data_IF_470092848770
#
_entry.id   IF_470092848770
#
_cell.length_a   1.000
_cell.length_b   1.000
_cell.length_c   1.000
_cell.angle_alpha   90.00
_cell.angle_beta   90.00
_cell.angle_gamma   90.00
#
_symmetry.space_group_name_H-M   'P 1'
#
loop_
_entity.id
_entity.type
_entity.pdbx_description
1 polymer ?
#
# COMPACT_ATOMS: atom_id res chain seq x y z
N UNK A 1 21.15 83.61 -5.86
CA UNK A 1 22.08 81.75 -5.19
C UNK A 1 22.17 81.75 -4.17
N UNK A 2 20.57 79.91 -3.98
CA UNK A 2 20.55 79.68 -2.39
C UNK A 2 19.92 80.50 -1.22
N UNK A 3 19.38 80.17 -0.84
CA UNK A 3 18.61 78.87 -0.10
C UNK A 3 16.86 78.87 0.58
N UNK A 4 16.13 78.04 -0.21
CA UNK A 4 15.96 76.63 0.39
C UNK A 4 15.56 76.49 2.09
N UNK A 5 14.35 76.33 2.45
CA UNK A 5 13.68 76.47 3.57
C UNK A 5 12.20 76.89 3.95
N UNK A 6 10.79 76.42 3.86
CA UNK A 6 10.67 75.53 4.64
C UNK A 6 9.48 74.72 4.14
N UNK A 7 9.45 73.49 4.07
CA UNK A 7 7.85 72.88 3.29
C UNK A 7 8.24 71.02 3.38
N UNK A 8 8.76 70.39 4.85
CA UNK A 8 8.95 69.50 5.32
C UNK A 8 8.91 69.50 6.47
N UNK A 9 8.29 70.00 7.11
CA UNK A 9 7.86 69.80 8.90
C UNK A 9 6.62 69.49 8.80
N UNK A 10 5.71 69.45 8.10
CA UNK A 10 4.45 69.21 8.55
C UNK A 10 3.48 67.76 8.03
N UNK A 11 3.94 67.19 6.95
CA UNK A 11 4.30 65.96 6.11
C UNK A 11 4.23 64.79 7.57
N UNK A 12 5.47 64.72 7.96
CA UNK A 12 5.94 64.36 8.96
C UNK A 12 5.68 63.82 10.39
N UNK A 13 4.93 64.71 10.89
CA UNK A 13 4.38 64.54 11.99
C UNK A 13 2.78 63.80 11.70
N UNK A 14 1.86 64.06 10.71
CA UNK A 14 1.05 63.71 10.77
C UNK A 14 1.24 61.76 10.32
N UNK A 15 1.94 61.46 9.34
CA UNK A 15 2.60 60.53 9.19
C UNK A 15 3.35 59.45 10.69
N UNK A 16 3.82 60.46 11.53
CA UNK A 16 4.23 59.95 12.70
C UNK A 16 2.88 59.55 13.63
N UNK A 17 2.07 60.37 13.51
CA UNK A 17 0.56 60.51 14.49
C UNK A 17 0.13 58.93 14.17
N UNK A 18 -0.10 59.11 12.78
CA UNK A 18 -0.76 58.13 12.53
C UNK A 18 -0.60 56.53 12.05
N UNK A 19 0.91 56.26 12.20
CA UNK A 19 1.90 55.43 12.98
C UNK A 19 1.65 54.97 13.78
N UNK A 20 1.56 56.15 14.61
CA UNK A 20 1.57 55.77 16.14
C UNK A 20 0.27 54.80 16.95
N UNK A 21 -1.02 55.29 16.27
CA UNK A 21 -2.21 54.71 16.57
C UNK A 21 -2.41 53.49 15.71
N UNK A 22 -1.68 53.01 14.96
CA UNK A 22 -1.95 51.31 14.76
C UNK A 22 -1.14 50.76 15.91
N UNK A 23 -0.51 51.21 16.82
CA UNK A 23 0.45 50.67 18.50
C UNK A 23 -0.36 50.02 19.16
N UNK A 24 -1.43 50.31 19.22
CA UNK A 24 -2.32 49.81 20.22
C UNK A 24 -3.49 49.03 19.69
N UNK A 25 -2.51 47.93 19.54
CA UNK A 25 -3.08 46.30 19.42
C UNK A 25 -3.29 46.33 21.19
N UNK A 26 -4.44 46.40 21.43
CA UNK A 26 -5.26 46.02 22.48
C UNK A 26 -4.55 44.60 22.48
N UNK A 27 -4.38 43.91 23.61
CA UNK A 27 -4.17 42.63 23.28
C UNK A 27 -5.72 41.67 23.55
N UNK A 28 -5.39 41.65 22.23
CA UNK A 28 -6.83 40.39 21.76
C UNK A 28 -5.92 39.24 23.13
N UNK A 29 -6.75 39.16 23.75
CA UNK A 29 -6.61 37.80 24.20
C UNK A 29 -6.68 37.02 23.50
N UNK A 30 -6.23 36.18 23.17
CA UNK A 30 -5.54 34.79 22.20
C UNK A 30 -6.85 34.29 23.20
N UNK A 31 -7.97 34.16 22.74
CA UNK A 31 -8.93 33.01 23.53
C UNK A 31 -7.93 32.14 23.29
N UNK A 32 -7.76 31.34 24.49
CA UNK A 32 -7.48 30.12 24.40
C UNK A 32 -8.30 29.42 24.26
N UNK A 33 -8.57 29.46 23.13
CA UNK A 33 -9.17 28.18 22.68
C UNK A 33 -9.40 26.71 22.86
N UNK A 34 -9.66 26.57 23.94
CA UNK A 34 -9.26 25.15 24.63
C UNK A 34 -9.56 24.12 23.83
N UNK A 35 -8.69 23.45 23.02
CA UNK A 35 -9.06 22.47 21.80
C UNK A 35 -10.61 21.78 22.60
N UNK A 36 -11.46 21.55 21.57
CA UNK A 36 -13.06 21.37 21.91
C UNK A 36 -12.41 19.29 22.34
N UNK A 37 -11.76 19.07 21.23
CA UNK A 37 -11.25 17.66 20.82
C UNK A 37 -10.05 17.44 20.92
N UNK A 38 -9.26 16.86 22.15
CA UNK A 38 -7.74 16.14 22.17
C UNK A 38 -7.85 14.91 22.17
N UNK A 39 -7.44 13.81 21.17
CA UNK A 39 -7.27 12.39 21.44
C UNK A 39 -5.90 12.31 20.76
N UNK A 40 -5.01 11.17 21.03
CA UNK A 40 -4.22 10.62 20.85
C UNK A 40 -4.28 9.35 19.94
N UNK A 41 -4.71 9.01 18.60
CA UNK A 41 -4.67 7.63 17.85
C UNK A 41 -3.39 7.22 17.59
N UNK A 42 -3.82 5.75 17.78
CA UNK A 42 -2.73 4.77 17.82
C UNK A 42 -3.42 3.84 17.12
N UNK A 43 -2.77 3.67 15.49
CA UNK A 43 -3.34 2.60 14.31
C UNK A 43 -2.05 1.92 13.80
N UNK A 44 -2.03 0.64 14.40
CA UNK A 44 -1.24 -0.42 14.86
C UNK A 44 -1.81 -1.85 13.58
N UNK A 45 -1.35 -1.11 12.01
CA UNK A 45 -1.82 -1.95 10.90
C UNK A 45 -0.87 -2.85 10.91
N UNK A 46 -1.25 -4.47 10.92
CA UNK A 46 -0.81 -5.23 10.74
C UNK A 46 -1.43 -5.80 9.36
N UNK A 47 -0.14 -6.34 8.28
CA UNK A 47 -0.62 -7.07 7.18
C UNK A 47 -0.72 -8.56 7.57
N UNK A 48 -1.67 -9.17 7.07
CA UNK A 48 -2.35 -10.40 6.95
C UNK A 48 -1.23 -11.26 5.70
N UNK A 49 -1.83 -10.20 4.61
CA UNK A 49 -0.88 -10.75 3.06
C UNK A 49 -0.48 -9.63 2.48
N UNK A 50 0.04 -9.43 1.42
CA UNK A 50 -0.02 -8.48 0.37
C UNK A 50 -1.01 -7.37 0.20
N UNK A 51 -2.58 -7.84 0.52
CA UNK A 51 -3.64 -6.57 0.34
C UNK A 51 -4.35 -6.60 1.21
N UNK A 52 -4.53 -7.68 2.57
CA UNK A 52 -5.24 -7.84 3.66
C UNK A 52 -4.81 -7.21 5.18
N UNK A 53 -5.10 -6.68 5.66
CA UNK A 53 -4.91 -5.45 6.76
C UNK A 53 -5.65 -5.72 7.68
N UNK A 54 -5.25 -5.84 9.10
CA UNK A 54 -5.51 -6.06 10.40
C UNK A 54 -5.29 -4.62 11.07
N UNK A 55 -6.43 -3.74 11.64
CA UNK A 55 -6.03 -2.57 12.22
C UNK A 55 -6.78 -2.55 13.45
N UNK A 56 -5.64 -2.43 14.44
CA UNK A 56 -6.10 -2.25 16.07
C UNK A 56 -5.84 -0.85 16.24
N UNK A 57 -6.88 -0.01 16.90
CA UNK A 57 -6.96 1.24 16.84
C UNK A 57 -7.11 1.31 18.55
N UNK A 58 -6.17 2.45 18.86
CA UNK A 58 -5.96 3.09 20.47
C UNK A 58 -6.01 4.25 19.96
N UNK A 59 -6.89 4.73 20.83
CA UNK A 59 -8.00 6.21 21.46
C UNK A 59 -7.22 6.82 22.78
N UNK A 60 -6.21 7.45 22.89
CA UNK A 60 -5.97 8.37 24.31
C UNK A 60 -6.75 9.68 24.20
N UNK A 61 -7.96 9.67 24.67
CA UNK A 61 -8.86 10.83 24.82
C UNK A 61 -8.74 11.40 26.33
N UNK A 62 -8.26 12.56 25.96
CA UNK A 62 -7.94 13.75 26.91
C UNK A 62 -9.48 14.53 26.97
N UNK A 63 -9.95 14.92 25.93
CA UNK A 63 -10.83 15.38 25.61
C UNK A 63 -12.11 15.00 24.37
N UNK A 64 -13.11 15.12 24.78
CA UNK A 64 -14.11 15.06 23.48
C UNK A 64 -15.26 16.21 22.87
N UNK A 65 -15.82 16.61 22.49
CA UNK A 65 -16.89 16.89 22.13
C UNK A 65 -18.16 16.13 21.65
N UNK A 66 -19.10 16.41 22.65
CA UNK A 66 -20.31 15.54 22.36
C UNK A 66 -21.57 16.27 22.41
N UNK A 67 -22.08 16.73 21.48
CA UNK A 67 -23.37 17.60 21.71
C UNK A 67 -23.62 19.41 22.09
N UNK A 68 -22.03 19.55 21.41
CA UNK A 68 -22.29 20.87 21.79
C UNK A 68 -21.41 21.38 22.82
N UNK A 69 -21.03 20.20 23.88
CA UNK A 69 -19.68 20.64 25.01
C UNK A 69 -18.98 19.48 25.30
N UNK A 70 -17.80 19.96 25.41
CA UNK A 70 -16.34 19.35 25.76
C UNK A 70 -16.02 19.08 26.83
N UNK A 71 -16.13 17.38 26.75
CA UNK A 71 -16.10 16.65 28.06
C UNK A 71 -14.93 16.60 28.12
N UNK A 72 -14.06 17.14 29.41
CA UNK A 72 -12.39 16.46 29.46
C UNK A 72 -12.79 14.90 30.06
N UNK A 73 -11.15 14.53 30.20
CA UNK A 73 -11.26 13.00 30.51
C UNK A 73 -11.60 12.61 32.17
N UNK A 74 -11.55 13.92 33.11
CA UNK A 74 -12.70 13.57 34.46
C UNK A 74 -14.05 13.32 34.15
N UNK A 75 -14.64 14.36 33.31
CA UNK A 75 -16.24 14.47 32.98
C UNK A 75 -16.27 13.54 32.48
N UNK A 76 -15.41 12.90 30.85
CA UNK A 76 -15.76 11.45 30.65
C UNK A 76 -16.20 10.30 31.41
N UNK A 77 -15.38 10.07 32.52
CA UNK A 77 -15.54 9.69 33.62
C UNK A 77 -16.40 9.40 34.25
N UNK A 78 -16.84 10.30 35.06
CA UNK A 78 -18.16 10.52 35.89
C UNK A 78 -19.22 10.43 35.15
N UNK A 79 -19.55 10.62 33.89
CA UNK A 79 -20.43 10.50 33.13
C UNK A 79 -20.31 9.51 31.62
N UNK A 80 -19.88 8.72 32.11
CA UNK A 80 -19.43 7.00 31.32
C UNK A 80 -20.55 6.61 30.90
N UNK A 81 -21.02 6.17 32.31
CA UNK A 81 -22.06 4.99 32.19
C UNK A 81 -23.33 5.81 31.37
N UNK A 82 -23.46 6.75 31.44
CA UNK A 82 -25.22 7.71 30.93
C UNK A 82 -25.01 8.28 29.76
N UNK A 83 -23.64 8.80 29.06
CA UNK A 83 -22.73 8.85 27.78
C UNK A 83 -22.27 8.03 27.05
N UNK A 84 -22.26 6.83 27.83
CA UNK A 84 -21.39 5.88 26.22
C UNK A 84 -21.83 5.62 25.23
N UNK A 85 -22.82 5.64 24.62
CA UNK A 85 -23.14 5.71 23.51
C UNK A 85 -22.50 6.77 22.44
N UNK A 86 -22.69 8.03 23.19
CA UNK A 86 -22.44 9.43 22.44
C UNK A 86 -20.80 9.62 22.66
N UNK A 87 -20.09 9.11 23.59
CA UNK A 87 -18.68 9.60 23.30
C UNK A 87 -18.26 8.19 22.35
N UNK A 88 -18.57 6.99 22.10
CA UNK A 88 -18.37 5.90 21.26
C UNK A 88 -18.75 6.27 19.58
N UNK A 89 -20.14 7.05 19.77
CA UNK A 89 -20.44 7.29 18.23
C UNK A 89 -19.59 8.53 17.98
N UNK A 90 -18.96 9.08 18.41
CA UNK A 90 -17.87 10.24 18.06
C UNK A 90 -16.78 9.84 17.68
N UNK A 91 -16.04 9.04 18.80
CA UNK A 91 -14.99 8.27 18.27
C UNK A 91 -14.84 7.44 16.64
N UNK A 92 -16.27 6.40 16.54
CA UNK A 92 -16.00 6.09 15.33
C UNK A 92 -16.61 6.92 15.02
N UNK A 93 -16.83 7.64 14.45
CA UNK A 93 -17.36 8.73 13.29
C UNK A 93 -15.80 9.18 12.95
N UNK A 94 -14.65 9.43 13.70
CA UNK A 94 -13.43 10.36 13.74
C UNK A 94 -12.88 9.24 12.77
N UNK A 95 -12.92 7.79 13.35
CA UNK A 95 -12.10 6.86 13.08
C UNK A 95 -12.25 6.45 11.41
N UNK A 96 -13.46 6.12 11.53
CA UNK A 96 -14.18 6.07 10.40
C UNK A 96 -13.87 6.94 8.83
N UNK A 97 -13.91 8.53 9.36
CA UNK A 97 -13.39 9.27 8.57
C UNK A 97 -11.86 9.28 8.10
N UNK A 98 -10.99 8.77 9.07
CA UNK A 98 -9.57 8.37 8.74
C UNK A 98 -9.59 7.50 8.19
N UNK A 99 -9.75 6.12 8.20
CA UNK A 99 -9.60 5.33 7.79
C UNK A 99 -10.38 5.21 6.24
N UNK A 100 -11.43 5.94 6.02
CA UNK A 100 -11.78 6.51 4.18
C UNK A 100 -10.80 7.45 3.82
N UNK A 101 -10.02 7.63 4.40
CA UNK A 101 -8.90 8.65 3.67
C UNK A 101 -7.93 8.15 3.86
N UNK A 102 -7.08 7.38 4.68
CA UNK A 102 -6.11 6.68 4.38
C UNK A 102 -6.10 5.22 3.28
N UNK A 103 -6.95 5.19 3.71
CA UNK A 103 -7.90 3.54 2.48
C UNK A 103 -8.36 3.75 2.17
N UNK A 104 -8.51 5.02 1.27
CA UNK A 104 -9.45 5.32 -0.04
C UNK A 104 -9.57 4.38 -1.09
N UNK A 105 -10.36 3.88 -1.63
CA UNK A 105 -10.38 2.84 -2.75
C UNK A 105 -10.14 1.62 -2.24
N UNK A 106 -9.94 1.27 -0.65
CA UNK A 106 -10.32 -0.07 0.20
C UNK A 106 -11.64 -0.74 0.21
N UNK A 107 -11.96 -1.86 0.65
CA UNK A 107 -12.96 -2.23 1.55
C UNK A 107 -12.44 -2.34 3.02
N UNK A 108 -13.32 -1.89 3.72
CA UNK A 108 -13.33 -2.04 5.42
C UNK A 108 -14.68 -2.15 6.19
N UNK A 109 -14.32 -3.42 6.98
CA UNK A 109 -14.92 -3.23 8.38
C UNK A 109 -14.86 -2.63 9.10
N UNK A 110 -15.38 -1.92 10.16
CA UNK A 110 -15.15 -1.66 11.63
C UNK A 110 -15.68 -2.06 12.58
N UNK A 111 -15.12 -2.12 13.81
CA UNK A 111 -15.74 -2.73 14.77
C UNK A 111 -16.36 -1.13 15.83
N UNK A 112 -17.29 -1.68 16.75
CA UNK A 112 -17.57 -0.72 17.64
C UNK A 112 -16.67 0.33 18.40
N UNK A 113 -16.49 1.42 18.80
CA UNK A 113 -15.35 1.05 19.95
C UNK A 113 -15.62 0.59 21.68
N UNK A 114 -14.74 0.41 21.89
CA UNK A 114 -15.20 -0.11 23.69
C UNK A 114 -13.73 0.44 24.38
N UNK A 115 -14.47 0.56 25.83
CA UNK A 115 -13.28 1.03 26.85
C UNK A 115 -12.06 0.11 27.02
N UNK A 116 -11.17 1.08 27.44
CA UNK A 116 -10.30 0.37 28.83
C UNK A 116 -10.83 0.69 29.97
N UNK A 117 -11.62 -0.54 30.74
CA UNK A 117 -12.47 -0.13 31.82
C UNK A 117 -11.44 0.13 33.53
N UNK A 118 -10.20 -0.22 32.77
CA UNK A 118 -9.26 0.09 33.97
C UNK A 118 -8.89 1.52 33.35
N UNK A 119 -9.12 2.39 32.52
CA UNK A 119 -8.19 3.67 32.08
C UNK A 119 -10.22 4.89 32.84
N UNK A 120 -11.20 3.68 33.13
CA UNK A 120 -12.53 4.58 34.05
C UNK A 120 -11.75 5.19 35.32
N UNK A 121 -10.74 4.46 36.39
CA UNK A 121 -10.52 4.29 37.69
C UNK A 121 -9.13 5.32 37.36
N UNK A 122 -8.64 5.98 36.31
CA UNK A 122 -7.88 6.69 36.49
C UNK A 122 -7.81 8.08 36.82
N UNK A 123 -6.82 8.77 37.22
CA UNK A 123 -6.72 10.51 37.66
C UNK A 123 -7.20 11.40 37.07
N UNK A 124 -7.26 12.70 36.97
CA UNK A 124 -7.75 13.95 36.28
C UNK A 124 -6.94 14.24 34.97
N UNK A 125 -5.71 13.61 34.91
CA UNK A 125 -4.94 14.22 33.66
C UNK A 125 -4.66 12.71 33.07
N UNK A 126 -5.03 11.44 33.54
CA UNK A 126 -4.98 10.26 32.81
C UNK A 126 -5.95 10.66 31.20
N UNK A 127 -5.68 9.86 30.18
CA UNK A 127 -6.65 10.19 29.35
C UNK A 127 -8.01 9.06 29.60
N UNK A 128 -9.01 8.98 29.28
CA UNK A 128 -9.45 7.82 29.05
C UNK A 128 -9.27 7.02 27.81
N UNK A 129 -9.38 5.63 27.86
CA UNK A 129 -8.69 5.13 26.89
C UNK A 129 -9.49 3.83 26.06
N UNK A 130 -9.97 4.11 24.90
CA UNK A 130 -10.98 3.25 23.81
C UNK A 130 -10.09 2.58 23.19
N UNK A 131 -10.67 1.14 22.03
CA UNK A 131 -9.76 0.64 21.54
C UNK A 131 -10.87 0.33 20.28
N UNK A 132 -10.54 -0.28 19.28
CA UNK A 132 -11.50 -0.58 18.47
C UNK A 132 -10.46 -1.45 17.11
N UNK A 133 -11.16 -2.62 16.63
CA UNK A 133 -10.67 -3.05 16.01
C UNK A 133 -11.54 -2.95 14.34
N UNK A 134 -10.16 -3.02 13.71
CA UNK A 134 -10.81 -2.65 11.91
C UNK A 134 -10.36 -3.89 10.64
N UNK A 135 -10.49 -3.88 10.19
CA UNK A 135 -10.04 -4.86 8.65
C UNK A 135 -10.09 -4.01 7.31
N UNK A 136 -9.13 -4.30 6.52
CA UNK A 136 -9.43 -3.30 5.41
C UNK A 136 -8.42 -4.68 4.09
N UNK A 137 -9.20 -4.14 2.87
CA UNK A 137 -8.80 -4.87 2.07
C UNK A 137 -8.29 -4.38 0.88
N UNK A 138 -7.34 -3.92 0.10
CA UNK A 138 -7.01 -3.34 -0.69
C UNK A 138 -7.16 -3.40 -1.60
N UNK A 139 -7.93 -2.57 -2.89
CA UNK A 139 -9.01 -3.20 -4.14
C UNK A 139 -7.94 -3.46 -5.34
N UNK A 140 -8.49 -3.48 -6.47
CA UNK A 140 -7.33 -2.96 -7.50
C UNK A 140 -7.36 -1.47 -7.53
N UNK A 141 -8.47 -0.71 -7.31
CA UNK A 141 -8.31 0.77 -7.40
C UNK A 141 -7.44 1.40 -6.31
N UNK A 142 -7.23 0.85 -5.41
CA UNK A 142 -6.19 1.51 -4.25
C UNK A 142 -4.59 1.52 -5.23
N UNK A 143 -4.37 0.34 -5.82
CA UNK A 143 -3.28 0.39 -6.82
C UNK A 143 -3.52 1.43 -8.07
N UNK A 144 -4.32 1.86 -8.60
CA UNK A 144 -5.05 1.97 -9.27
C UNK A 144 -4.74 0.91 -10.76
N UNK A 145 -5.18 0.15 -10.59
CA UNK A 145 -4.97 -0.94 -12.00
C UNK A 145 -6.67 -1.67 -12.13
N UNK A 146 -6.93 -2.39 -12.95
CA UNK A 146 -8.28 -3.35 -13.25
C UNK A 146 -8.00 -4.57 -13.38
N UNK A 147 -7.23 -4.75 -12.46
CA UNK A 147 -6.03 -6.08 -12.08
C UNK A 147 -7.62 -7.16 -11.83
N UNK A 148 -8.45 -7.62 -12.19
CA UNK A 148 -9.72 -8.60 -11.33
C UNK A 148 -9.60 -8.82 -10.18
N UNK A 149 -8.17 -10.38 -10.40
CA UNK A 149 -7.85 -10.90 -9.01
C UNK A 149 -6.63 -10.11 -7.89
N UNK A 150 -6.94 -8.66 -7.47
CA UNK A 150 -6.03 -8.08 -6.88
C UNK A 150 -5.34 -8.94 -5.62
N UNK A 151 -5.52 -9.76 -5.21
CA UNK A 151 -4.68 -10.42 -4.03
C UNK A 151 -3.93 -11.62 -4.67
N UNK A 152 -4.59 -12.41 -5.62
CA UNK A 152 -3.62 -13.18 -6.26
C UNK A 152 -2.45 -12.75 -6.70
N UNK A 153 -2.32 -11.51 -7.46
CA UNK A 153 -1.47 -11.09 -8.54
C UNK A 153 -0.71 -10.45 -7.40
N UNK A 154 -0.90 -9.72 -6.49
CA UNK A 154 0.31 -8.79 -5.40
C UNK A 154 0.87 -10.32 -4.42
N UNK A 155 0.04 -11.08 -4.01
CA UNK A 155 0.96 -12.14 -3.01
C UNK A 155 1.50 -13.43 -3.94
N UNK A 156 1.32 -13.75 -5.54
CA UNK A 156 1.69 -14.07 -6.40
C UNK A 156 3.39 -13.68 -7.47
N UNK A 157 2.94 -12.27 -6.89
CA UNK A 157 4.58 -11.45 -7.36
C UNK A 157 5.28 -11.36 -6.34
N UNK A 158 4.98 -11.07 -5.02
CA UNK A 158 5.91 -10.85 -3.65
C UNK A 158 6.16 -12.76 -3.39
N UNK A 159 6.04 -13.34 -3.97
CA UNK A 159 6.10 -15.03 -4.04
C UNK A 159 6.99 -15.13 -4.90
N UNK A 160 7.22 -14.72 -6.19
CA UNK A 160 7.77 -14.41 -6.67
C UNK A 160 9.00 -13.75 -7.12
N UNK A 161 9.60 -13.31 -5.77
CA UNK A 161 10.46 -12.61 -5.46
C UNK A 161 10.53 -11.05 -5.96
N UNK A 162 8.90 -10.80 -6.22
CA UNK A 162 8.92 -8.97 -6.91
C UNK A 162 8.70 -8.41 -5.82
N UNK A 163 8.92 -7.25 -6.11
CA UNK A 163 8.63 -5.57 -4.96
C UNK A 163 7.66 -5.07 -4.97
N UNK A 164 6.16 -4.58 -4.32
CA UNK A 164 5.47 -3.90 -4.25
C UNK A 164 5.49 -2.83 -3.39
N UNK A 165 4.92 -1.90 -4.07
CA UNK A 165 4.72 -0.63 -3.56
C UNK A 165 3.56 0.11 -2.82
N UNK A 166 4.14 0.64 -1.52
CA UNK A 166 2.15 0.88 -0.85
C UNK A 166 2.21 2.60 -1.07
N UNK A 167 1.09 3.02 -1.35
CA UNK A 167 1.07 4.41 -0.89
C UNK A 167 -0.19 4.81 0.07
N UNK A 168 0.14 5.56 1.20
CA UNK A 168 -0.93 6.36 1.70
C UNK A 168 -0.85 7.69 2.01
N UNK A 169 -2.52 8.26 2.09
CA UNK A 169 -2.99 9.41 2.12
C UNK A 169 -2.94 9.69 3.70
N UNK A 170 -2.06 9.87 4.66
CA UNK A 170 -2.35 10.01 6.41
C UNK A 170 -3.28 11.31 6.63
N UNK A 171 -4.00 11.23 7.27
CA UNK A 171 -5.08 12.24 7.67
C UNK A 171 -5.54 12.39 9.09
N UNK A 172 -5.04 13.22 9.78
CA UNK A 172 -5.53 13.65 11.01
C UNK A 172 -6.02 14.85 11.17
N UNK A 173 -7.58 14.27 11.40
CA UNK A 173 -8.72 15.71 12.13
C UNK A 173 -8.21 16.39 13.20
N UNK A 174 -9.05 17.47 13.08
CA UNK A 174 -8.38 18.77 14.00
C UNK A 174 -8.97 18.36 15.54
N UNK A 175 -8.11 18.52 16.47
CA UNK A 175 -7.60 17.92 17.66
C UNK A 175 -7.11 16.74 17.58
N UNK A 176 -6.92 15.73 16.86
CA UNK A 176 -6.24 14.03 16.57
C UNK A 176 -4.73 14.23 16.59
N UNK A 177 -4.16 13.77 17.25
CA UNK A 177 -2.74 13.33 16.62
C UNK A 177 -3.00 11.67 15.80
N UNK A 178 -2.98 11.55 14.71
CA UNK A 178 -2.84 10.24 14.78
C UNK A 178 -1.22 9.63 14.38
N UNK A 179 -1.35 8.79 15.51
CA UNK A 179 -0.03 7.37 14.50
C UNK A 179 -0.33 6.38 13.82
N UNK A 180 0.33 6.13 12.44
CA UNK A 180 0.66 4.46 12.08
C UNK A 180 0.77 3.97 11.67
N UNK A 181 1.44 3.00 12.69
CA UNK A 181 2.10 1.58 12.64
C UNK A 181 1.69 0.86 11.80
N UNK A 182 2.46 0.61 10.51
CA UNK A 182 2.43 -0.46 9.36
C UNK A 182 3.51 -1.65 9.54
N UNK A 183 3.05 -2.90 10.43
CA UNK A 183 3.35 -3.55 10.73
C UNK A 183 3.33 -5.05 9.74
N UNK A 184 4.48 -5.88 9.10
CA UNK A 184 4.88 -6.66 8.35
C UNK A 184 4.87 -7.54 9.34
N UNK A 185 4.30 -8.96 8.68
CA UNK A 185 4.19 -10.49 9.18
C UNK A 185 5.94 -10.83 8.71
N UNK A 186 6.39 -11.79 9.62
CA UNK A 186 7.56 -12.48 9.70
C UNK A 186 8.17 -13.06 8.49
N UNK A 187 7.46 -13.30 6.83
CA UNK A 187 7.25 -13.51 5.51
C UNK A 187 7.53 -12.47 4.99
N UNK A 188 7.87 -11.34 5.23
CA UNK A 188 7.82 -9.54 4.49
C UNK A 188 8.11 -8.66 5.50
N UNK A 189 9.16 -8.32 4.57
CA UNK A 189 10.63 -7.25 4.66
C UNK A 189 10.00 -5.79 4.41
N UNK A 190 10.07 -4.66 4.69
CA UNK A 190 10.06 -3.16 4.77
C UNK A 190 11.52 -3.07 3.74
N UNK A 191 11.94 -2.62 2.83
CA UNK A 191 13.17 -2.47 1.65
C UNK A 191 13.20 -0.75 1.35
N UNK A 192 12.50 -0.06 1.79
CA UNK A 192 12.87 1.23 1.71
C UNK A 192 10.95 2.16 2.18
N UNK A 193 11.80 3.02 2.54
CA UNK A 193 10.45 4.14 3.18
C UNK A 193 11.07 5.11 2.48
N UNK A 194 10.07 6.41 2.16
CA UNK A 194 9.87 7.62 1.65
C UNK A 194 8.61 7.97 2.63
N UNK A 195 9.37 9.51 2.29
CA UNK A 195 8.58 10.64 2.80
C UNK A 195 8.01 10.51 4.56
N UNK A 196 9.45 11.00 5.05
CA UNK A 196 9.31 11.35 6.74
C UNK A 196 8.42 9.53 7.82
N UNK A 197 8.86 8.78 7.01
CA UNK A 197 9.09 7.17 7.87
C UNK A 197 9.58 7.01 8.31
N UNK A 198 9.34 6.47 9.85
CA UNK A 198 10.44 6.24 10.59
C UNK A 198 10.80 4.71 10.20
N UNK A 199 11.47 3.99 9.94
CA UNK A 199 12.21 2.67 9.55
C UNK A 199 12.23 1.77 10.47
N UNK A 200 11.91 0.68 11.23
CA UNK A 200 12.42 0.05 12.49
C UNK A 200 14.03 -0.55 12.28
N UNK A 201 14.45 -0.84 12.95
CA UNK A 201 15.72 -1.24 12.83
C UNK A 201 15.72 -3.25 12.57
N UNK A 202 14.34 -3.58 12.51
CA UNK A 202 14.10 -5.33 11.95
C UNK A 202 13.47 -5.10 10.55
N UNK A 203 13.34 -3.60 10.11
CA UNK A 203 12.79 -3.65 8.86
C UNK A 203 11.22 -4.12 8.69
N UNK A 204 10.65 -4.48 10.04
CA UNK A 204 9.48 -5.30 9.67
C UNK A 204 8.34 -4.06 10.56
N UNK A 205 8.44 -2.77 10.97
CA UNK A 205 7.59 -1.79 11.04
C UNK A 205 7.93 -0.46 10.15
N UNK A 206 6.81 0.35 10.13
CA UNK A 206 7.52 1.56 9.68
C UNK A 206 6.02 2.67 10.15
N UNK A 207 6.59 4.12 10.57
CA UNK A 207 5.77 4.87 11.49
C UNK A 207 5.75 6.08 10.56
N UNK A 208 4.28 6.71 10.78
CA UNK A 208 4.08 7.76 10.71
C UNK A 208 3.64 8.93 11.45
N UNK A 209 3.69 9.82 11.81
CA UNK A 209 2.45 11.04 13.31
C UNK A 209 2.13 12.00 12.49
N UNK A 210 1.72 12.02 12.62
CA UNK A 210 0.74 13.25 11.95
C UNK A 210 0.02 13.81 12.89
N UNK A 211 0.63 15.26 13.31
CA UNK A 211 0.38 16.03 14.87
C UNK A 211 -0.71 16.55 14.19
N UNK A 212 -1.86 16.91 14.63
CA UNK A 212 -2.94 17.78 14.72
C UNK A 212 -3.79 18.24 16.04
N UNK A 213 -3.40 17.93 17.30
CA UNK A 213 -3.87 18.03 18.14
C UNK A 213 -4.17 19.45 18.69
N UNK A 214 -3.65 20.59 18.36
CA UNK A 214 -4.08 21.87 18.99
C UNK A 214 -4.41 22.58 17.36
N UNK A 215 -4.44 22.29 16.34
CA UNK A 215 -4.84 22.51 14.91
C UNK A 215 -6.46 23.23 14.65
N UNK A 216 -6.64 23.94 13.78
CA UNK A 216 -7.98 24.55 13.77
C UNK A 216 -8.56 24.06 12.52
N UNK A 217 -7.56 22.98 11.57
CA UNK A 217 -8.28 22.23 10.42
C UNK A 217 -7.31 21.10 10.23
N UNK A 218 -8.31 20.19 9.45
CA UNK A 218 -7.50 18.55 9.30
C UNK A 218 -6.58 18.71 8.46
N UNK A 219 -5.60 17.79 8.96
CA UNK A 219 -3.83 17.82 8.11
C UNK A 219 -3.92 16.54 7.46
N UNK A 220 -3.28 16.71 6.33
CA UNK A 220 -2.37 15.51 5.80
C UNK A 220 -1.30 15.50 5.00
N UNK A 221 -0.15 13.86 5.32
CA UNK A 221 0.60 13.58 5.44
C UNK A 221 0.24 12.22 4.15
N UNK A 222 1.28 12.49 3.31
CA UNK A 222 1.63 10.75 2.03
C UNK A 222 2.93 10.23 3.01
N UNK A 223 2.48 8.90 2.57
CA UNK A 223 3.93 8.04 2.78
C UNK A 223 4.02 6.97 1.71
N UNK A 224 5.25 6.56 1.42
CA UNK A 224 5.19 5.20 0.40
C UNK A 224 6.24 4.71 1.25
N UNK A 225 6.10 3.23 0.97
CA UNK A 225 6.79 2.44 1.02
C UNK A 225 6.96 1.03 0.35
N UNK A 226 8.06 0.22 0.54
CA UNK A 226 8.33 -1.11 -0.17
C UNK A 226 8.08 -2.36 0.17
N UNK A 227 7.54 -3.59 0.29
CA UNK A 227 7.48 -4.32 0.70
C UNK A 227 7.88 -5.75 -0.09
N UNK A 228 8.95 -6.63 0.15
CA UNK A 228 9.26 -8.28 -0.25
C UNK A 228 9.19 -9.15 0.46
N UNK A 229 8.84 -10.26 -0.31
CA UNK A 229 9.33 -11.30 0.88
C UNK A 229 10.74 -12.07 0.93
N UNK A 230 10.85 -11.98 2.21
CA UNK A 230 12.11 -12.59 2.61
C UNK A 230 12.26 -14.03 2.05
N UNK A 231 11.75 -14.51 1.75
CA UNK A 231 11.72 -15.91 1.47
C UNK A 231 10.93 -16.38 0.48
N UNK A 232 10.78 -15.82 -1.01
CA UNK A 232 9.86 -16.23 -2.09
C UNK A 232 10.04 -17.45 -2.36
N UNK A 233 9.36 -18.49 -2.54
CA UNK A 233 9.42 -19.73 -3.01
C UNK A 233 9.63 -19.67 -4.39
N UNK A 234 9.78 -19.29 -5.08
CA UNK A 234 10.48 -19.16 -6.87
C UNK A 234 10.97 -17.58 -7.39
N UNK A 235 12.22 -17.11 -6.88
CA UNK A 235 12.82 -16.19 -7.38
C UNK A 235 13.96 -16.53 -8.26
N UNK A 236 13.93 -15.86 -9.35
CA UNK A 236 14.88 -16.72 -10.40
C UNK A 236 15.38 -15.30 -11.01
N UNK A 237 17.50 -15.31 -10.84
CA UNK A 237 17.78 -14.14 -11.98
C UNK A 237 18.16 -14.62 -12.90
N UNK A 238 17.77 -15.57 -13.41
CA UNK A 238 17.64 -15.96 -15.31
C UNK A 238 16.92 -16.52 -15.53
N UNK A 239 16.58 -16.47 -16.86
CA UNK A 239 15.54 -17.17 -18.03
C UNK A 239 15.86 -18.66 -17.50
N UNK A 240 15.14 -19.23 -17.58
CA UNK A 240 15.33 -21.12 -17.58
C UNK A 240 14.36 -21.64 -18.29
N UNK A 241 14.76 -21.90 -19.42
CA UNK A 241 14.10 -22.20 -20.39
C UNK A 241 14.46 -23.72 -21.16
N UNK A 242 13.87 -25.00 -20.98
CA UNK A 242 14.79 -25.90 -21.38
C UNK A 242 14.39 -26.48 -23.11
N UNK A 243 14.62 -27.50 -23.86
CA UNK A 243 14.13 -27.79 -24.89
C UNK A 243 14.34 -29.29 -25.41
N UNK A 244 13.77 -30.36 -24.68
CA UNK A 244 13.84 -31.68 -24.62
C UNK A 244 13.30 -32.10 -25.90
N UNK A 245 14.64 -32.77 -26.30
CA UNK A 245 13.77 -33.44 -28.18
C UNK A 245 14.46 -34.94 -27.54
N UNK A 246 13.49 -35.59 -28.44
CA UNK A 246 13.61 -37.15 -28.06
C UNK A 246 12.79 -38.21 -29.53
N UNK A 247 13.86 -38.92 -29.75
CA UNK A 247 13.82 -39.72 -31.14
C UNK A 247 13.32 -40.80 -31.10
N UNK A 248 12.19 -41.11 -31.60
CA UNK A 248 11.66 -42.55 -31.67
C UNK A 248 11.65 -43.26 -32.88
N UNK A 249 12.55 -44.12 -32.42
CA UNK A 249 12.68 -45.10 -33.66
C UNK A 249 12.38 -46.23 -33.27
N UNK A 250 11.42 -46.78 -32.98
CA UNK A 250 10.37 -47.82 -32.57
C UNK A 250 9.65 -48.04 -34.15
N UNK A 251 9.15 -46.86 -34.72
CA UNK A 251 8.41 -47.38 -36.02
C UNK A 251 9.48 -47.45 -37.15
N UNK A 252 9.53 -48.94 -37.91
CA UNK A 252 10.62 -49.01 -38.81
C UNK A 252 10.38 -48.19 -39.98
N UNK A 253 8.95 -48.11 -40.41
CA UNK A 253 9.07 -47.23 -41.58
C UNK A 253 9.15 -45.31 -41.06
N UNK A 254 9.10 -45.11 -40.03
CA UNK A 254 8.93 -43.36 -39.56
C UNK A 254 9.52 -43.21 -38.31
N UNK A 255 10.37 -42.46 -38.24
CA UNK A 255 11.08 -42.05 -37.27
C UNK A 255 10.53 -41.09 -36.86
N UNK A 256 10.09 -40.68 -35.61
CA UNK A 256 9.64 -39.84 -34.96
C UNK A 256 10.32 -38.97 -34.03
N UNK A 257 9.91 -37.49 -34.59
CA UNK A 257 10.78 -36.92 -34.10
C UNK A 257 10.24 -35.22 -33.35
N UNK A 258 10.39 -35.75 -31.96
CA UNK A 258 9.43 -35.04 -30.35
C UNK A 258 10.63 -33.89 -30.29
N UNK A 259 9.84 -33.04 -30.00
CA UNK A 259 10.69 -31.55 -29.29
C UNK A 259 9.45 -31.04 -28.47
N UNK A 260 9.94 -30.95 -26.54
CA UNK A 260 9.23 -30.38 -25.89
C UNK A 260 9.80 -29.20 -25.27
N UNK A 261 9.05 -28.14 -25.25
CA UNK A 261 9.80 -26.98 -24.63
C UNK A 261 9.03 -26.56 -23.43
N UNK A 262 10.01 -26.78 -22.03
CA UNK A 262 10.04 -26.50 -20.73
C UNK A 262 10.07 -24.96 -20.40
N UNK A 263 9.68 -24.12 -19.85
CA UNK A 263 9.68 -23.11 -19.52
C UNK A 263 9.23 -22.84 -17.44
N UNK A 264 10.61 -23.07 -17.08
CA UNK A 264 10.93 -23.17 -15.55
C UNK A 264 10.74 -21.38 -15.38
N UNK A 265 11.15 -20.54 -16.25
CA UNK A 265 10.85 -19.09 -15.75
C UNK A 265 11.44 -18.10 -17.23
N UNK A 266 10.33 -17.26 -17.29
CA UNK A 266 11.03 -16.32 -18.41
C UNK A 266 11.05 -14.88 -18.16
N UNK A 267 11.64 -14.14 -18.90
CA UNK A 267 11.64 -12.72 -19.12
C UNK A 267 10.74 -12.07 -19.53
N UNK A 268 9.93 -11.41 -18.62
CA UNK A 268 8.78 -10.75 -18.86
C UNK A 268 8.61 -9.25 -19.66
N UNK A 269 9.73 -8.26 -19.33
CA UNK A 269 10.10 -7.25 -19.69
C UNK A 269 9.84 -7.07 -21.56
N UNK A 270 9.34 -8.71 -22.21
CA UNK A 270 9.13 -8.18 -23.82
C UNK A 270 7.61 -8.01 -24.34
N UNK A 271 6.99 -8.99 -23.31
CA UNK A 271 5.32 -8.72 -23.52
C UNK A 271 4.91 -8.50 -22.26
N UNK A 272 4.99 -7.87 -21.45
CA UNK A 272 4.34 -7.59 -20.32
C UNK A 272 4.74 -5.79 -19.69
N UNK A 273 3.65 -5.27 -19.67
CA UNK A 273 3.44 -3.69 -18.91
C UNK A 273 3.01 -4.32 -17.88
N UNK A 274 4.30 -4.18 -16.96
CA UNK A 274 3.95 -4.77 -15.33
C UNK A 274 3.39 -3.64 -14.79
N UNK A 275 2.32 -2.92 -13.40
CA UNK A 275 2.04 -1.98 -12.78
C UNK A 275 3.38 -1.57 -12.16
N UNK A 276 3.28 -0.12 -12.45
CA UNK A 276 4.26 0.71 -11.48
C UNK A 276 4.61 0.63 -10.23
N UNK A 277 3.54 -0.07 -9.47
CA UNK A 277 3.81 -0.08 -8.18
C UNK A 277 4.13 -1.53 -8.15
N UNK A 278 4.55 -2.23 -9.06
CA UNK A 278 5.62 -3.61 -8.82
C UNK A 278 7.15 -3.59 -9.50
N UNK A 279 7.99 -3.90 -8.83
CA UNK A 279 9.55 -3.91 -9.36
C UNK A 279 9.80 -4.92 -9.14
N UNK A 280 11.22 -5.82 -9.61
CA UNK A 280 12.34 -6.52 -9.00
C UNK A 280 11.42 -7.96 -9.66
N UNK A 281 10.73 -8.00 -10.74
CA UNK A 281 9.68 -9.00 -12.08
C UNK A 281 10.36 -9.09 -13.29
N UNK A 282 12.05 -9.06 -13.36
CA UNK A 282 12.53 -9.43 -14.01
C UNK A 282 12.30 -10.40 -15.37
N UNK A 283 12.61 -11.87 -14.38
CA UNK A 283 12.08 -13.51 -14.80
C UNK A 283 10.95 -13.69 -13.44
N UNK A 284 10.22 -14.38 -14.08
CA UNK A 284 9.30 -14.66 -13.40
C UNK A 284 8.49 -16.47 -13.93
N UNK A 285 8.39 -17.39 -12.94
CA UNK A 285 8.10 -18.56 -12.64
C UNK A 285 7.08 -18.63 -13.10
N UNK A 286 6.87 -20.18 -14.47
CA UNK A 286 5.46 -20.50 -15.17
C UNK A 286 4.52 -20.30 -14.69
N UNK A 287 4.25 -20.33 -13.23
CA UNK A 287 3.22 -19.83 -12.66
C UNK A 287 2.68 -18.90 -12.35
N UNK A 288 3.30 -17.45 -12.37
CA UNK A 288 3.72 -16.43 -12.43
C UNK A 288 2.68 -15.59 -14.03
N UNK A 289 3.40 -16.77 -14.69
CA UNK A 289 3.06 -16.71 -16.11
C UNK A 289 1.63 -16.98 -16.31
N UNK A 290 1.14 -17.42 -15.59
CA UNK A 290 -0.08 -18.18 -16.20
C UNK A 290 -0.96 -17.20 -15.18
N UNK A 291 -0.50 -16.90 -14.27
CA UNK A 291 -1.48 -15.89 -13.21
C UNK A 291 -1.45 -14.29 -14.10
N UNK A 292 -0.46 -13.72 -14.51
CA UNK A 292 -0.40 -12.85 -16.18
C UNK A 292 -1.36 -12.46 -17.02
N UNK A 293 -1.39 -13.66 -17.23
CA UNK A 293 -2.47 -14.30 -18.21
C UNK A 293 -3.96 -14.32 -17.54
N UNK A 294 -4.20 -14.88 -16.58
CA UNK A 294 -5.81 -14.48 -15.78
C UNK A 294 -5.77 -13.58 -15.65
N UNK A 295 -4.84 -12.21 -15.07
CA UNK A 295 -4.69 -10.98 -14.70
C UNK A 295 -5.35 -9.82 -15.76
N UNK A 296 -5.39 -11.11 -17.29
CA UNK A 296 -5.30 -9.47 -18.43
C UNK A 296 -3.91 -8.90 -18.43
N UNK A 297 -3.15 -9.05 -18.15
CA UNK A 297 -1.57 -8.54 -18.37
C UNK A 297 -0.94 -8.75 -19.21
N UNK A 298 -0.94 -10.13 -20.27
CA UNK A 298 -0.70 -10.72 -21.62
C UNK A 298 -2.13 -12.06 -21.54
N UNK A 299 -1.06 -12.46 -23.07
CA UNK A 299 -1.87 -13.29 -23.51
C UNK A 299 -1.54 -14.40 -24.01
N UNK A 300 -1.84 -15.64 -24.45
CA UNK A 300 -1.04 -16.59 -25.06
C UNK A 300 -0.10 -16.15 -26.45
N UNK A 301 -0.81 -15.23 -26.86
CA UNK A 301 -0.36 -14.94 -28.48
C UNK A 301 0.67 -14.18 -28.24
N UNK A 302 0.99 -13.35 -27.12
CA UNK A 302 2.65 -12.58 -27.08
C UNK A 302 2.85 -13.57 -26.30
N UNK A 303 2.68 -14.58 -25.33
CA UNK A 303 4.06 -15.56 -25.20
C UNK A 303 4.06 -16.44 -26.07
N UNK A 304 3.54 -16.59 -27.01
CA UNK A 304 3.96 -17.80 -28.46
C UNK A 304 5.13 -16.67 -29.54
N UNK A 305 4.53 -15.70 -29.25
CA UNK A 305 5.45 -14.85 -30.68
C UNK A 305 7.15 -14.08 -29.84
N UNK A 306 6.93 -14.09 -28.65
CA UNK A 306 8.07 -13.49 -27.63
C UNK A 306 8.59 -14.22 -27.21
N UNK A 307 8.49 -16.17 -27.22
CA UNK A 307 8.86 -16.88 -26.25
C UNK A 307 9.37 -18.04 -27.23
N UNK A 308 8.14 -18.92 -27.92
CA UNK A 308 8.21 -19.76 -28.21
C UNK A 308 8.75 -19.80 -30.09
N UNK A 309 8.15 -18.59 -30.63
CA UNK A 309 8.52 -18.52 -31.73
C UNK A 309 10.15 -18.53 -32.38
N UNK A 310 10.74 -17.15 -31.40
CA UNK A 310 12.10 -16.87 -31.35
C UNK A 310 12.41 -18.63 -31.55
N UNK A 311 12.44 -19.64 -30.46
CA UNK A 311 13.28 -20.67 -30.29
C UNK A 311 12.61 -22.06 -31.19
N UNK A 312 11.46 -21.58 -31.73
CA UNK A 312 10.97 -22.44 -32.89
C UNK A 312 12.10 -22.42 -34.42
N UNK A 313 12.24 -21.12 -34.58
CA UNK A 313 12.59 -20.54 -36.03
C UNK A 313 14.43 -20.75 -35.43
N UNK A 314 14.94 -21.19 -34.24
CA UNK A 314 16.40 -21.13 -34.14
C UNK A 314 16.45 -22.80 -34.44
N UNK A 315 15.27 -23.77 -33.65
CA UNK A 315 15.32 -24.93 -34.20
C UNK A 315 15.17 -25.50 -35.57
N UNK A 316 14.22 -24.92 -36.25
CA UNK A 316 14.48 -25.19 -37.53
C UNK A 316 15.57 -24.55 -37.91
N UNK A 317 16.39 -23.43 -37.96
CA UNK A 317 17.47 -23.36 -38.47
C UNK A 317 18.52 -24.17 -38.22
N UNK A 318 18.57 -24.70 -36.84
CA UNK A 318 20.06 -25.50 -36.61
C UNK A 318 19.36 -27.00 -36.95
N UNK A 319 18.43 -27.62 -36.91
CA UNK A 319 17.95 -28.58 -37.94
C UNK A 319 17.85 -28.61 -39.51
N UNK A 320 17.63 -27.66 -39.80
CA UNK A 320 18.08 -27.56 -41.60
C UNK A 320 19.47 -27.62 -41.90
N UNK A 321 20.20 -26.78 -41.23
CA UNK A 321 21.54 -26.13 -41.62
C UNK A 321 22.02 -27.72 -41.47
N UNK A 322 22.00 -28.55 -40.17
CA UNK A 322 22.88 -29.99 -39.42
C UNK A 322 22.27 -31.35 -40.62
N UNK A 323 21.52 -31.19 -40.96
CA UNK A 323 20.70 -32.25 -41.55
C UNK A 323 20.95 -31.77 -43.25
N UNK A 324 20.70 -30.83 -43.54
CA UNK A 324 20.66 -30.78 -44.82
C UNK A 324 19.03 -30.86 -45.45
N UNK A 325 18.26 -30.85 -44.71
CA UNK A 325 16.28 -30.97 -44.83
C UNK A 325 15.77 -29.85 -44.78
N UNK A 326 14.64 -30.03 -45.39
CA UNK A 326 14.01 -28.58 -44.84
C UNK A 326 12.61 -29.19 -43.80
N UNK A 327 12.87 -28.73 -42.59
CA UNK A 327 11.99 -28.94 -41.18
C UNK A 327 10.58 -27.99 -41.37
N UNK A 328 9.45 -28.55 -40.93
CA UNK A 328 8.46 -27.44 -40.39
C UNK A 328 8.30 -28.05 -38.79
N UNK A 329 8.26 -27.26 -37.67
CA UNK A 329 7.93 -27.42 -36.94
C UNK A 329 6.66 -27.38 -36.11
N UNK A 330 6.08 -28.43 -36.28
CA UNK A 330 4.44 -28.34 -35.40
C UNK A 330 4.60 -27.89 -34.40
N UNK A 331 4.07 -26.49 -33.13
CA UNK A 331 4.53 -26.10 -32.23
C UNK A 331 2.86 -26.16 -31.50
N UNK A 332 2.22 -27.18 -30.06
CA UNK A 332 1.10 -27.17 -29.51
C UNK A 332 1.23 -27.06 -27.91
N UNK A 333 0.30 -26.05 -27.78
CA UNK A 333 0.69 -26.12 -25.93
C UNK A 333 0.15 -27.12 -25.88
N UNK A 334 0.50 -27.96 -24.35
CA UNK A 334 0.09 -28.69 -23.78
C UNK A 334 -1.29 -28.30 -22.97
N UNK A 335 -2.53 -28.10 -23.53
CA UNK A 335 -3.62 -27.41 -23.10
C UNK A 335 -3.90 -27.78 -21.50
N UNK A 336 -3.70 -29.20 -21.00
CA UNK A 336 -3.96 -29.53 -19.51
C UNK A 336 -2.86 -29.29 -18.34
N UNK A 337 -1.52 -28.94 -18.94
CA UNK A 337 -1.05 -27.83 -17.64
C UNK A 337 -0.92 -26.03 -18.43
N UNK A 338 -1.38 -25.93 -19.29
CA UNK A 338 -1.21 -24.79 -19.63
C UNK A 338 -2.78 -23.67 -19.85
N UNK A 339 -3.69 -24.10 -19.85
CA UNK A 339 -4.92 -23.64 -20.70
C UNK A 339 -5.84 -23.79 -19.35
N UNK A 340 -6.09 -25.24 -19.56
CA UNK A 340 -7.48 -26.27 -18.58
C UNK A 340 -7.32 -27.00 -17.10
N UNK A 341 -6.01 -26.65 -16.72
CA UNK A 341 -5.62 -26.76 -15.53
C UNK A 341 -6.87 -26.36 -14.47
N UNK A 342 -7.68 -27.31 -13.85
CA UNK A 342 -8.06 -26.73 -12.38
C UNK A 342 -7.75 -25.67 -11.35
N UNK A 343 -6.86 -25.42 -11.31
CA UNK A 343 -5.82 -24.97 -10.57
C UNK A 343 -4.93 -24.11 -11.34
N UNK A 344 -4.84 -23.47 -12.58
CA UNK A 344 -3.43 -22.76 -13.31
C UNK A 344 -2.52 -21.92 -12.63
N UNK A 345 -2.26 -22.02 -11.22
CA UNK A 345 -1.25 -21.27 -10.09
C UNK A 345 -1.39 -21.71 -9.08
N UNK A 346 -0.94 -21.78 -8.17
CA UNK A 346 -0.70 -21.63 -6.92
C UNK A 346 -0.23 -20.75 -5.67
N UNK A 347 -1.25 -19.80 -5.39
CA UNK A 347 -1.09 -18.26 -4.93
C UNK A 347 -0.03 -18.66 -3.56
N UNK A 348 -0.45 -19.83 -2.91
CA UNK A 348 0.72 -20.07 -1.30
C UNK A 348 1.66 -21.20 -1.42
N UNK A 349 2.28 -21.05 -3.02
CA UNK A 349 3.64 -21.83 -3.41
C UNK A 349 3.22 -21.26 -5.38
N UNK A 350 3.91 -20.42 -5.30
CA UNK A 350 4.28 -20.10 -6.57
C UNK A 350 4.82 -20.58 -7.57
N UNK A 351 4.86 -21.42 -8.25
CA UNK A 351 6.37 -22.13 -8.73
C UNK A 351 6.64 -22.56 -10.45
N UNK A 352 7.31 -23.43 -10.48
CA UNK A 352 8.44 -23.39 -11.92
C UNK A 352 7.23 -24.70 -12.59
N UNK A 353 6.27 -25.19 -12.37
CA UNK A 353 6.16 -26.92 -12.49
C UNK A 353 5.05 -26.80 -13.61
#
# INVERSE_FOLDING_TARGET
>A
MVRWKIAKAGSFLVVFILLSTTFFLLPIKASSSTAETVVNATFDITFLDGVNLSIKVKLDSYRIKIFGESYNASQIRASYDENKGAFKQVLYSYVEDAINHVFSNCTSELGRPYVDENSLSGNSNSPVVFYMDCTVSLTSKFFGTSIPYISDFVNGILDSGGVISYTFNFYANTGWNNTYHFITTDKMEIIEVNQNGILSLSGKEVTWTIENRLGTEAKQGRGTFKVRYENPTSAFDAEDIHLDIYFDFSEIERARFNCTINVNACRINSFVDIPSFVSQTTFLPSDAIRMLVKQNLTNWEAIYNNIFAPIKKNVENVLNNSFNISTNLLFNFNLSTTKNCSTPYNISKIDAS
#
